data_IF_702820032895
#
_entry.id   IF_702820032895
#
_cell.length_a   1.000
_cell.length_b   1.000
_cell.length_c   1.000
_cell.angle_alpha   90.00
_cell.angle_beta   90.00
_cell.angle_gamma   90.00
#
_symmetry.space_group_name_H-M   'P 1'
#
loop_
_entity.id
_entity.type
_entity.pdbx_description
1 polymer ?
#
# COMPACT_ATOMS: atom_id res chain seq x y z
N UNK A 1 -3.67 3.42 5.53
CA UNK A 1 -2.60 2.40 5.79
C UNK A 1 -1.40 2.54 5.24
N UNK A 2 0.15 2.72 5.61
CA UNK A 2 1.09 3.36 5.56
C UNK A 2 1.68 1.62 4.43
N UNK A 3 2.18 1.76 3.77
CA UNK A 3 2.86 0.66 2.66
C UNK A 3 4.49 0.50 2.68
N UNK A 4 4.51 0.11 3.75
CA UNK A 4 6.50 -0.46 3.89
C UNK A 4 6.99 -0.80 2.80
N UNK A 5 6.94 -1.87 2.18
CA UNK A 5 7.34 -2.24 1.10
C UNK A 5 7.62 -0.92 -0.14
N UNK A 6 6.84 -0.23 -0.21
CA UNK A 6 6.84 1.40 -1.13
C UNK A 6 8.14 2.20 -0.43
N UNK A 7 8.49 2.33 1.01
CA UNK A 7 9.40 2.64 1.37
C UNK A 7 10.56 2.12 1.19
N UNK A 8 10.68 1.15 1.49
CA UNK A 8 11.80 0.18 1.42
C UNK A 8 12.03 0.51 -0.44
N UNK A 9 10.86 -0.08 -1.45
CA UNK A 9 11.67 0.32 -2.86
C UNK A 9 12.49 1.85 -3.31
N UNK A 10 11.96 2.64 -2.69
CA UNK A 10 12.39 4.09 -2.79
C UNK A 10 13.60 4.03 -2.20
N UNK A 11 13.78 4.06 -0.79
CA UNK A 11 15.05 3.78 -0.26
C UNK A 11 16.11 2.89 -1.17
N UNK A 12 15.88 2.07 -1.33
CA UNK A 12 16.65 1.36 -2.22
C UNK A 12 16.78 1.87 -4.00
N UNK A 13 15.81 2.66 -4.54
CA UNK A 13 16.47 3.28 -5.60
C UNK A 13 16.94 4.74 -5.47
N UNK A 14 17.07 5.43 -4.29
CA UNK A 14 18.18 6.35 -3.34
C UNK A 14 19.48 5.67 -3.40
N UNK A 15 19.74 4.71 -3.24
CA UNK A 15 21.08 3.80 -3.12
C UNK A 15 21.22 4.29 -1.11
N UNK A 16 19.77 4.04 -0.45
CA UNK A 16 20.61 4.47 1.14
C UNK A 16 20.09 3.18 1.64
N UNK A 17 21.24 2.86 2.71
CA UNK A 17 21.29 1.79 3.56
C UNK A 17 19.92 1.92 4.98
N UNK A 18 19.78 1.32 5.06
CA UNK A 18 18.51 1.46 6.45
C UNK A 18 19.15 2.06 7.51
N UNK A 19 20.06 2.17 7.96
CA UNK A 19 20.79 2.89 9.15
C UNK A 19 21.03 4.28 8.12
N UNK A 20 21.45 4.31 6.94
CA UNK A 20 21.49 5.96 6.10
C UNK A 20 20.10 6.33 6.45
N UNK A 21 18.88 5.76 5.77
CA UNK A 21 17.91 6.46 5.98
C UNK A 21 17.51 6.79 7.41
N UNK A 22 17.55 6.46 8.67
CA UNK A 22 17.65 6.13 9.66
C UNK A 22 18.07 7.87 10.08
N UNK A 23 19.49 7.12 9.50
CA UNK A 23 20.02 8.56 10.47
C UNK A 23 19.30 10.32 9.59
N UNK A 24 19.06 10.14 8.12
CA UNK A 24 18.54 11.37 7.27
C UNK A 24 17.09 11.66 8.73
N UNK A 25 16.47 10.67 8.96
CA UNK A 25 15.14 11.16 8.87
C UNK A 25 15.37 10.49 10.95
N UNK A 26 15.99 10.55 11.41
CA UNK A 26 16.16 11.13 13.19
C UNK A 26 15.29 9.96 13.54
N UNK A 27 15.55 8.75 13.19
CA UNK A 27 15.24 7.69 13.67
C UNK A 27 15.90 6.03 13.68
N UNK A 28 15.87 5.46 14.22
CA UNK A 28 16.62 4.63 14.41
C UNK A 28 16.80 3.22 13.08
N UNK A 29 17.45 2.19 12.64
CA UNK A 29 17.41 1.15 11.65
C UNK A 29 16.63 0.60 11.89
N UNK A 30 16.16 0.11 12.91
CA UNK A 30 15.29 -0.77 13.78
C UNK A 30 14.22 -0.49 13.48
N UNK A 31 13.95 1.16 13.34
CA UNK A 31 12.32 1.68 13.05
C UNK A 31 12.42 1.71 11.50
N UNK A 32 13.37 2.21 11.01
CA UNK A 32 12.80 1.76 9.40
C UNK A 32 12.70 0.52 9.16
N UNK A 33 13.58 -0.44 9.66
CA UNK A 33 12.88 -2.20 9.33
C UNK A 33 11.84 -2.38 9.64
N UNK A 34 11.06 -2.05 10.62
CA UNK A 34 9.99 -2.22 11.00
C UNK A 34 8.61 -1.55 10.25
N UNK A 35 9.45 -0.32 9.52
CA UNK A 35 8.40 0.02 8.93
C UNK A 35 8.19 -0.40 7.27
N UNK A 36 9.37 -0.72 7.21
CA UNK A 36 9.35 -1.51 5.60
C UNK A 36 9.08 -2.86 5.74
N UNK A 37 8.89 -3.85 7.17
CA UNK A 37 7.90 -4.74 6.98
C UNK A 37 6.77 -4.69 7.96
N UNK A 38 6.31 -3.52 7.88
CA UNK A 38 4.73 -3.17 8.09
C UNK A 38 4.33 -3.51 9.61
N UNK A 39 5.66 -3.80 10.20
CA UNK A 39 5.48 -4.34 12.24
C UNK A 39 5.26 -2.86 12.76
N UNK A 40 5.38 -1.73 11.99
CA UNK A 40 5.33 -0.64 12.22
C UNK A 40 4.91 0.85 11.89
N UNK A 41 4.06 1.46 12.11
CA UNK A 41 3.94 2.61 11.58
C UNK A 41 4.28 3.93 11.98
N UNK A 42 4.93 4.81 11.16
CA UNK A 42 5.53 6.02 11.55
C UNK A 42 4.41 7.03 12.09
N UNK A 43 4.86 7.58 12.86
CA UNK A 43 3.98 9.13 13.28
C UNK A 43 3.97 9.87 12.10
N UNK A 44 3.25 10.85 12.25
CA UNK A 44 2.62 12.07 11.25
C UNK A 44 4.18 12.67 10.89
N UNK A 45 4.64 13.08 11.75
CA UNK A 45 5.91 13.87 12.25
C UNK A 45 7.01 12.99 11.16
N UNK A 46 7.00 11.56 11.28
CA UNK A 46 8.35 10.71 10.93
C UNK A 46 7.65 10.29 9.10
N UNK A 47 6.24 10.83 8.99
CA UNK A 47 5.79 10.42 7.84
C UNK A 47 6.33 11.58 6.88
N UNK A 48 6.00 12.25 7.35
CA UNK A 48 6.38 13.58 6.11
C UNK A 48 8.00 14.20 6.48
N UNK A 49 8.75 13.50 7.24
CA UNK A 49 10.17 13.94 7.26
C UNK A 49 10.32 12.42 5.95
N UNK A 50 10.20 11.30 6.08
CA UNK A 50 10.16 9.83 5.15
C UNK A 50 9.99 10.39 3.95
N UNK A 51 9.39 11.14 3.39
CA UNK A 51 8.32 12.25 2.69
C UNK A 51 9.49 13.06 1.47
N UNK A 52 9.52 13.85 2.62
CA UNK A 52 10.51 14.65 2.11
C UNK A 52 12.50 14.39 2.30
N UNK A 53 12.95 13.72 3.13
CA UNK A 53 14.06 13.35 2.51
C UNK A 53 14.38 12.14 1.19
N UNK A 54 13.31 11.42 1.29
CA UNK A 54 12.98 10.65 -0.10
C UNK A 54 12.66 11.33 -1.40
N UNK A 55 12.39 12.36 -1.38
CA UNK A 55 11.78 13.76 -2.50
C UNK A 55 10.83 12.67 -2.97
N UNK A 56 9.24 12.62 -2.42
CA UNK A 56 8.38 11.76 -2.30
C UNK A 56 7.11 12.31 -1.93
N UNK A 57 5.84 11.84 -2.23
CA UNK A 57 5.05 12.69 -1.41
C UNK A 57 4.23 11.49 -0.27
N UNK A 58 3.94 11.98 0.51
CA UNK A 58 3.10 10.93 1.25
C UNK A 58 1.66 10.43 1.13
N UNK A 59 1.34 10.74 0.10
CA UNK A 59 0.62 10.08 -0.35
C UNK A 59 0.91 8.76 -1.44
N UNK A 60 2.46 8.68 -1.99
CA UNK A 60 2.76 7.59 -2.61
C UNK A 60 3.41 6.53 -1.36
N UNK A 61 3.56 6.70 0.00
CA UNK A 61 3.83 5.80 1.00
C UNK A 61 2.31 5.43 1.54
N UNK A 62 1.32 5.97 1.45
CA UNK A 62 0.15 5.72 2.12
C UNK A 62 -0.99 5.17 0.72
N UNK A 63 -0.21 4.54 -0.45
CA UNK A 63 -1.01 4.17 -1.26
C UNK A 63 -2.35 4.95 -2.28
N UNK A 64 -2.19 6.43 -1.89
CA UNK A 64 -2.75 7.21 -2.20
C UNK A 64 -2.72 8.32 -3.97
N UNK A 65 -1.15 7.41 -4.66
CA UNK A 65 -0.78 8.12 -5.63
C UNK A 65 -1.51 7.94 -7.02
N UNK A 66 -2.92 6.80 -6.86
CA UNK A 66 -4.03 7.22 -7.87
C UNK A 66 -4.98 7.80 -7.51
N UNK A 67 -5.57 8.28 -8.03
CA UNK A 67 -7.03 9.05 -7.94
C UNK A 67 -7.88 8.41 -8.74
N UNK A 68 -9.25 7.64 -8.65
CA UNK A 68 -10.10 7.15 -9.41
C UNK A 68 -11.44 8.18 -9.30
N UNK A 69 -12.10 7.95 -10.16
CA UNK A 69 -13.41 8.56 -9.86
C UNK A 69 -14.63 7.24 -10.46
N UNK A 70 -15.81 7.33 -9.58
CA UNK A 70 -16.81 6.52 -9.83
C UNK A 70 -18.27 7.12 -9.81
N UNK A 71 -19.19 7.43 -10.80
CA UNK A 71 -20.54 7.61 -10.84
C UNK A 71 -20.93 6.59 -10.97
N UNK A 72 -22.31 6.95 -9.14
CA UNK A 72 -22.86 6.25 -8.86
C UNK A 72 -24.27 5.81 -10.16
N UNK A 73 -25.28 5.13 -9.84
CA UNK A 73 -26.48 5.05 -10.91
C UNK A 73 -27.17 6.54 -10.32
N UNK A 74 -27.39 6.95 -9.39
CA UNK A 74 -28.12 8.07 -9.25
C UNK A 74 -26.95 9.81 -9.67
N UNK A 75 -25.80 9.77 -10.31
CA UNK A 75 -25.02 10.50 -10.66
C UNK A 75 -24.75 11.46 -9.67
N UNK A 76 -24.10 10.79 -8.76
CA UNK A 76 -23.14 10.98 -7.82
C UNK A 76 -21.82 10.99 -7.86
N UNK A 77 -20.75 11.09 -8.15
CA UNK A 77 -19.67 11.37 -8.21
C UNK A 77 -18.26 10.88 -6.89
N UNK A 78 -18.10 9.88 -7.25
CA UNK A 78 -17.17 9.38 -6.01
C UNK A 78 -15.62 9.58 -5.93
N UNK A 79 -14.53 10.12 -5.33
CA UNK A 79 -13.51 10.06 -5.44
C UNK A 79 -12.99 9.20 -4.52
N UNK A 80 -11.70 8.07 -5.07
CA UNK A 80 -11.08 7.41 -4.23
C UNK A 80 -10.00 7.18 -4.91
N UNK A 81 -8.93 7.11 -3.66
CA UNK A 81 -7.62 7.02 -3.95
C UNK A 81 -6.88 5.55 -4.01
N UNK A 82 -6.58 4.68 -4.90
CA UNK A 82 -6.19 3.34 -5.11
C UNK A 82 -4.53 3.30 -5.38
N UNK A 83 -3.79 1.99 -4.77
CA UNK A 83 -2.59 2.24 -4.87
C UNK A 83 -2.37 1.32 -6.10
N UNK A 84 -1.34 1.54 -6.77
CA UNK A 84 -1.16 0.59 -8.08
C UNK A 84 -1.00 -0.87 -7.98
N UNK A 85 -0.67 -1.13 -6.50
CA UNK A 85 -0.85 -2.66 -6.18
C UNK A 85 -2.14 -3.09 -6.00
N UNK A 86 -2.91 -2.41 -5.85
CA UNK A 86 -4.33 -2.78 -5.71
C UNK A 86 -5.05 -2.72 -6.65
N UNK A 87 -4.35 -1.53 -7.67
CA UNK A 87 -5.35 -2.01 -8.78
C UNK A 87 -4.46 -3.30 -9.75
N UNK A 88 -3.13 -3.56 -9.82
CA UNK A 88 -3.01 -4.63 -9.95
C UNK A 88 -3.36 -5.86 -9.80
N UNK A 89 -4.00 -6.16 -8.45
CA UNK A 89 -4.73 -7.13 -7.29
C UNK A 89 -5.90 -7.04 -8.68
N UNK A 90 -7.02 -6.00 -8.76
CA UNK A 90 -8.10 -6.21 -9.39
C UNK A 90 -7.94 -6.56 -11.25
N UNK A 91 -7.11 -6.07 -11.39
CA UNK A 91 -6.39 -6.65 -13.16
C UNK A 91 -6.64 -8.24 -12.91
N UNK A 92 -5.66 -8.64 -12.18
CA UNK A 92 -5.08 -10.13 -12.39
C UNK A 92 -6.34 -11.12 -11.54
N UNK A 93 -7.36 -10.10 -11.16
CA UNK A 93 -8.38 -11.11 -10.48
C UNK A 93 -9.55 -11.23 -11.59
N UNK A 94 -9.64 -9.48 -12.28
CA UNK A 94 -10.90 -10.25 -13.67
C UNK A 94 -10.27 -10.90 -14.69
N UNK A 95 -8.93 -11.27 -14.76
CA UNK A 95 -8.98 -12.32 -15.68
C UNK A 95 -9.08 -13.60 -15.24
N UNK A 96 -9.32 -13.99 -13.86
CA UNK A 96 -10.19 -15.05 -13.51
C UNK A 96 -11.40 -15.19 -13.58
N UNK A 97 -12.25 -15.51 -14.37
CA UNK A 97 -13.50 -15.24 -14.38
C UNK A 97 -14.54 -16.25 -12.98
N UNK A 98 -14.20 -16.79 -12.75
CA UNK A 98 -14.86 -17.69 -11.82
C UNK A 98 -14.13 -17.01 -10.35
N UNK A 99 -13.29 -16.78 -10.16
CA UNK A 99 -12.95 -16.63 -8.99
C UNK A 99 -13.91 -15.05 -8.69
N UNK A 100 -13.29 -13.87 -9.85
CA UNK A 100 -13.71 -12.92 -9.82
C UNK A 100 -15.33 -13.24 -9.51
N UNK A 101 -16.46 -14.26 -10.16
CA UNK A 101 -17.38 -14.04 -9.94
C UNK A 101 -17.71 -14.19 -8.66
N UNK A 102 -17.14 -15.25 -7.84
CA UNK A 102 -17.44 -15.87 -6.90
C UNK A 102 -17.13 -14.60 -5.74
N UNK A 103 -16.36 -13.68 -5.92
CA UNK A 103 -15.69 -12.56 -5.07
C UNK A 103 -17.15 -11.51 -5.21
N UNK A 104 -17.47 -11.32 -6.07
CA UNK A 104 -18.51 -10.30 -6.18
C UNK A 104 -19.87 -10.65 -5.22
N UNK A 105 -19.91 -11.97 -5.82
CA UNK A 105 -21.02 -12.19 -4.94
C UNK A 105 -21.49 -13.25 -3.80
N UNK A 106 -20.31 -13.14 -3.14
CA UNK A 106 -20.33 -13.85 -1.43
C UNK A 106 -18.81 -13.59 -1.50
N UNK A 107 -18.23 -11.70 -1.69
CA UNK A 107 -16.44 -11.02 -1.12
C UNK A 107 -15.96 -12.30 0.20
N UNK A 108 -17.02 -12.43 1.25
CA UNK A 108 -16.52 -12.61 2.98
C UNK A 108 -16.53 -14.29 2.59
N UNK A 109 -17.39 -15.09 2.45
CA UNK A 109 -16.84 -16.07 2.15
C UNK A 109 -15.92 -16.88 1.59
N UNK A 110 -15.57 -16.00 0.06
CA UNK A 110 -14.53 -16.06 -0.95
C UNK A 110 -13.16 -16.08 -0.47
N UNK A 111 -13.10 -14.86 0.61
CA UNK A 111 -11.79 -14.97 1.19
C UNK A 111 -11.84 -15.97 2.40
N UNK A 112 -12.49 -15.89 3.00
CA UNK A 112 -12.74 -17.16 4.40
C UNK A 112 -11.81 -18.38 3.56
N UNK A 113 -12.35 -18.60 2.34
CA UNK A 113 -12.21 -20.33 1.57
C UNK A 113 -10.75 -19.70 1.18
N UNK A 114 -9.88 -18.62 0.49
CA UNK A 114 -8.52 -18.37 0.29
C UNK A 114 -7.84 -18.37 1.43
N UNK A 115 -8.10 -17.45 2.68
CA UNK A 115 -7.22 -18.17 4.24
C UNK A 115 -7.12 -19.25 4.33
N UNK A 116 -7.98 -20.34 4.47
CA UNK A 116 -8.29 -21.11 4.89
C UNK A 116 -7.16 -22.68 3.66
N UNK A 117 -6.92 -21.99 2.25
CA UNK A 117 -5.94 -22.88 1.24
C UNK A 117 -4.72 -22.12 1.56
N UNK A 118 -4.62 -20.95 1.69
CA UNK A 118 -3.06 -20.27 2.07
C UNK A 118 -2.28 -20.89 3.55
N UNK A 119 -2.71 -21.02 4.24
CA UNK A 119 -2.58 -21.61 5.87
C UNK A 119 -2.30 -22.69 6.01
N UNK A 120 -2.40 -23.69 5.03
CA UNK A 120 -2.54 -25.00 4.56
C UNK A 120 -1.12 -25.31 3.66
#
# INVERSE_FOLDING_TARGET
>A
MFIGSRLREVREKKGYSQAKLGELTGVTKVSICGYELGHKTPSAEKLDMLATVLNITTDYLLGRDQVGEYVSEEGATYHYSISKEEIKIIRELRKRNSLYHKLITDPKRTFDLIELKLNK
#
